data_IF_502105610475
#
_entry.id   IF_502105610475
#
_cell.length_a   1.000
_cell.length_b   1.000
_cell.length_c   1.000
_cell.angle_alpha   90.00
_cell.angle_beta   90.00
_cell.angle_gamma   90.00
#
_symmetry.space_group_name_H-M   'P 1'
#
loop_
_entity.id
_entity.type
_entity.pdbx_description
1 polymer ?
#
# COMPACT_ATOMS: atom_id res chain seq x y z
N UNK A 1 -46.17 26.34 -11.29
CA UNK A 1 -44.46 26.84 -11.05
C UNK A 1 -44.09 25.45 -9.51
N UNK A 2 -43.16 24.49 -10.58
CA UNK A 2 -42.82 23.29 -9.94
C UNK A 2 -41.51 23.91 -9.55
N UNK A 3 -41.03 23.69 -7.91
CA UNK A 3 -39.68 23.73 -8.21
C UNK A 3 -39.15 22.73 -7.93
N UNK A 4 -38.12 22.68 -8.84
CA UNK A 4 -37.09 20.77 -8.94
C UNK A 4 -35.67 21.51 -7.49
N UNK A 5 -35.99 20.57 -6.61
CA UNK A 5 -34.75 20.63 -6.07
C UNK A 5 -34.13 19.48 -6.87
N UNK A 6 -32.88 20.00 -7.59
CA UNK A 6 -31.76 19.03 -7.36
C UNK A 6 -30.78 19.06 -6.31
N UNK A 7 -30.89 18.18 -6.06
CA UNK A 7 -30.10 17.33 -4.91
C UNK A 7 -28.57 17.05 -5.35
N UNK A 8 -28.04 17.50 -5.57
CA UNK A 8 -26.21 17.13 -5.65
C UNK A 8 -25.93 16.32 -4.48
N UNK A 9 -25.64 14.74 -5.17
CA UNK A 9 -24.95 13.91 -4.63
C UNK A 9 -23.86 13.83 -4.97
N UNK A 10 -22.76 14.71 -4.20
CA UNK A 10 -21.51 14.98 -4.24
C UNK A 10 -20.67 13.24 -3.46
N UNK A 11 -20.72 12.38 -4.60
CA UNK A 11 -19.58 11.36 -4.33
C UNK A 11 -18.41 11.56 -4.05
N UNK A 12 -17.60 12.06 -2.62
CA UNK A 12 -16.33 12.08 -2.70
C UNK A 12 -15.55 10.85 -3.07
N UNK A 13 -15.25 10.20 -4.06
CA UNK A 13 -14.67 9.31 -4.06
C UNK A 13 -13.14 9.67 -4.33
N UNK A 14 -12.93 10.04 -2.20
CA UNK A 14 -11.29 9.42 -1.88
C UNK A 14 -10.53 8.63 -2.18
N UNK A 15 -10.02 8.55 -3.41
CA UNK A 15 -9.19 7.71 -3.04
C UNK A 15 -7.65 8.62 -2.82
N UNK A 16 -7.28 7.90 -1.54
CA UNK A 16 -6.09 7.93 -0.92
C UNK A 16 -4.41 7.27 -1.31
N UNK A 17 -4.18 7.59 -2.24
CA UNK A 17 -2.98 6.76 -2.37
C UNK A 17 -2.15 7.25 -1.52
N UNK A 18 -1.36 6.20 -0.51
CA UNK A 18 -0.71 6.93 0.76
C UNK A 18 0.35 6.69 -0.07
N UNK A 19 1.25 7.69 0.60
CA UNK A 19 2.79 7.08 0.79
C UNK A 19 3.40 6.00 1.94
N UNK A 20 3.34 5.05 1.01
CA UNK A 20 4.17 3.84 1.83
C UNK A 20 5.57 3.18 0.98
N UNK A 21 6.38 2.74 1.66
CA UNK A 21 7.49 1.71 1.18
C UNK A 21 7.24 0.77 2.00
N UNK A 22 7.75 -0.47 1.40
CA UNK A 22 7.61 -1.70 1.41
C UNK A 22 9.03 -1.76 1.79
N UNK A 23 9.16 -2.24 3.32
CA UNK A 23 10.76 -2.48 3.71
C UNK A 23 11.04 -4.30 3.81
N UNK A 24 9.79 -4.90 3.54
CA UNK A 24 10.14 -6.65 3.75
C UNK A 24 8.89 -6.97 3.19
N UNK A 25 9.57 -7.86 1.95
CA UNK A 25 10.42 -8.06 1.28
C UNK A 25 10.64 -6.30 0.38
N UNK A 26 11.99 -6.32 0.25
CA UNK A 26 12.56 -5.14 -0.42
C UNK A 26 11.58 -4.25 -1.59
N UNK A 27 11.10 -3.36 -1.44
CA UNK A 27 10.62 -3.01 -3.38
C UNK A 27 11.24 -2.55 -3.85
N UNK A 28 10.28 -2.54 -5.60
CA UNK A 28 11.29 -2.55 -6.74
C UNK A 28 12.07 -1.06 -6.68
N UNK A 29 13.12 -1.49 -7.31
CA UNK A 29 13.95 -0.35 -7.43
C UNK A 29 14.58 0.71 -6.18
N UNK A 30 15.13 1.90 -5.87
CA UNK A 30 15.69 2.37 -4.73
C UNK A 30 14.34 2.62 -4.03
N UNK A 31 15.03 2.83 -2.37
CA UNK A 31 14.52 3.38 -1.76
C UNK A 31 14.96 4.64 -0.98
N UNK A 32 15.24 6.33 -1.53
CA UNK A 32 15.90 7.12 -1.54
C UNK A 32 15.40 7.92 -0.13
N UNK A 33 16.44 8.39 0.61
CA UNK A 33 15.20 9.07 1.85
C UNK A 33 14.15 8.57 2.24
N UNK A 34 14.10 7.35 2.30
CA UNK A 34 13.25 6.05 3.41
C UNK A 34 12.55 6.67 4.52
N UNK A 35 13.47 7.51 5.46
CA UNK A 35 13.27 8.03 6.52
C UNK A 35 13.03 9.09 6.58
N UNK A 36 12.71 9.94 5.38
CA UNK A 36 12.55 11.14 5.12
C UNK A 36 10.86 11.33 5.03
N UNK A 37 9.88 12.20 5.87
CA UNK A 37 8.35 12.11 5.65
C UNK A 37 7.85 12.17 3.89
N UNK A 38 7.02 11.75 3.45
CA UNK A 38 6.69 12.31 2.12
C UNK A 38 7.85 11.78 1.30
N UNK A 39 8.66 10.89 1.10
CA UNK A 39 9.90 10.18 0.39
C UNK A 39 9.27 9.90 -0.95
N UNK A 40 9.90 10.33 -2.35
CA UNK A 40 9.44 10.42 -3.58
C UNK A 40 9.32 8.73 -4.16
N UNK A 41 10.45 8.27 -3.71
CA UNK A 41 10.43 6.59 -3.93
C UNK A 41 8.93 5.79 -3.07
N UNK A 42 8.39 6.19 -1.85
CA UNK A 42 7.28 5.78 -1.48
C UNK A 42 6.18 6.54 -2.33
N UNK A 43 5.99 7.34 -2.76
CA UNK A 43 4.83 8.13 -3.52
C UNK A 43 4.67 7.58 -5.09
N UNK A 44 4.94 6.56 -5.72
CA UNK A 44 4.26 5.82 -6.86
C UNK A 44 3.36 5.42 -7.51
N UNK A 45 2.40 6.46 -7.87
CA UNK A 45 1.16 6.28 -8.35
C UNK A 45 1.12 5.09 -9.30
N UNK A 46 1.59 4.82 -9.74
CA UNK A 46 1.16 4.18 -10.92
C UNK A 46 1.04 2.16 -10.60
N UNK A 47 -0.02 2.04 -10.45
CA UNK A 47 -0.18 0.50 -10.13
C UNK A 47 0.24 -0.13 -11.05
N UNK A 48 0.58 -1.66 -10.68
CA UNK A 48 0.31 -2.38 -8.87
C UNK A 48 1.61 -1.81 -8.22
N UNK A 49 2.60 -1.71 -9.11
CA UNK A 49 4.07 -1.73 -8.33
C UNK A 49 4.87 -0.55 -8.62
N UNK A 50 4.19 0.53 -8.71
CA UNK A 50 5.28 1.48 -9.03
C UNK A 50 5.22 2.69 -10.09
N UNK A 51 4.84 1.28 -11.33
CA UNK A 51 5.80 1.75 -12.46
C UNK A 51 7.21 1.16 -12.82
N UNK A 52 7.56 0.54 -11.75
CA UNK A 52 8.79 -0.06 -11.52
C UNK A 52 8.80 -1.62 -12.33
N UNK A 53 10.00 -1.38 -12.95
CA UNK A 53 10.26 -3.01 -13.77
C UNK A 53 10.73 -3.54 -12.52
N UNK A 54 10.19 -5.37 -12.84
CA UNK A 54 10.71 -6.43 -12.27
C UNK A 54 12.32 -6.71 -12.29
N UNK A 55 12.62 -6.83 -11.36
CA UNK A 55 14.46 -7.26 -11.32
C UNK A 55 14.23 -8.68 -11.77
N UNK A 56 14.98 -9.27 -12.45
CA UNK A 56 14.27 -10.56 -12.82
C UNK A 56 15.58 -12.07 -11.76
N UNK A 57 16.81 -10.89 -11.67
CA UNK A 57 17.88 -11.69 -10.72
C UNK A 57 17.81 -11.20 -9.66
N UNK A 58 17.08 -10.31 -8.66
CA UNK A 58 17.28 -10.22 -7.31
C UNK A 58 15.85 -10.10 -6.89
N UNK A 59 15.23 -11.41 -6.30
CA UNK A 59 13.78 -10.71 -5.28
C UNK A 59 14.02 -12.10 -3.87
N UNK A 60 12.90 -11.71 -3.59
CA UNK A 60 12.56 -12.83 -2.10
C UNK A 60 12.19 -13.87 -3.09
N UNK A 61 12.40 -15.12 -2.46
CA UNK A 61 11.77 -16.26 -2.58
C UNK A 61 10.81 -16.96 -1.78
N UNK A 62 9.62 -17.05 -2.13
CA UNK A 62 8.59 -17.16 -0.82
C UNK A 62 7.98 -18.67 -1.36
N UNK A 63 7.84 -19.76 -0.46
CA UNK A 63 7.33 -20.43 -0.48
C UNK A 63 5.65 -21.09 -0.35
N UNK A 64 4.69 -21.78 -0.72
CA UNK A 64 3.55 -22.16 -0.32
C UNK A 64 3.99 -22.48 1.14
N UNK A 65 2.50 -22.11 1.64
CA UNK A 65 2.47 -22.40 3.03
C UNK A 65 3.14 -22.12 3.89
N UNK A 66 4.34 -21.36 3.77
CA UNK A 66 4.96 -20.70 4.77
C UNK A 66 4.71 -19.71 4.65
N UNK A 67 5.47 -18.96 5.96
CA UNK A 67 5.11 -17.55 6.78
C UNK A 67 6.26 -16.95 6.40
N UNK A 68 6.00 -15.78 6.07
CA UNK A 68 6.68 -14.23 5.26
C UNK A 68 6.69 -12.91 6.39
N UNK A 69 7.61 -12.23 7.11
CA UNK A 69 7.75 -11.12 7.38
C UNK A 69 7.03 -10.48 6.24
N UNK A 70 5.94 -9.22 6.43
CA UNK A 70 5.66 -8.28 5.45
C UNK A 70 5.62 -6.96 6.47
N UNK A 71 6.96 -5.72 6.23
CA UNK A 71 7.21 -4.61 6.67
C UNK A 71 7.15 -3.50 5.87
N UNK A 72 5.55 -2.47 6.41
CA UNK A 72 5.40 -1.34 5.65
C UNK A 72 5.74 -0.63 6.67
N UNK A 73 6.62 1.03 5.91
CA UNK A 73 6.66 1.95 6.82
C UNK A 73 5.65 3.00 6.13
N UNK A 74 5.11 3.57 7.16
CA UNK A 74 3.93 4.38 6.63
C UNK A 74 4.56 5.87 6.49
N UNK A 75 5.03 6.04 5.46
CA UNK A 75 6.29 7.37 5.05
C UNK A 75 5.34 8.48 4.99
N UNK A 76 3.86 8.80 4.23
CA UNK A 76 3.34 9.82 4.96
C UNK A 76 2.00 9.37 5.78
N UNK A 77 1.41 10.15 6.97
CA UNK A 77 0.13 9.63 7.77
C UNK A 77 -1.12 10.53 6.90
N UNK A 78 -1.83 9.14 5.98
CA UNK A 78 -3.39 9.92 6.08
C UNK A 78 -4.43 9.30 6.78
N UNK A 79 -3.77 8.80 8.02
CA UNK A 79 -5.01 8.47 8.66
C UNK A 79 -6.03 9.00 9.36
N UNK A 80 -7.28 8.06 8.89
CA UNK A 80 -8.52 8.83 9.40
C UNK A 80 -9.32 8.16 10.28
N UNK A 81 -9.48 8.74 11.91
CA UNK A 81 -9.98 8.06 13.02
C UNK A 81 -11.45 7.77 12.71
N UNK A 82 -11.98 8.28 11.85
CA UNK A 82 -13.68 8.13 11.75
C UNK A 82 -13.61 7.06 10.52
N UNK A 83 -12.59 6.89 9.99
CA UNK A 83 -12.68 5.62 9.13
C UNK A 83 -11.36 5.25 8.41
N UNK A 84 -11.19 4.21 9.67
CA UNK A 84 -9.20 4.08 9.44
C UNK A 84 -9.54 2.98 8.25
N UNK A 85 -8.46 2.90 7.39
CA UNK A 85 -7.97 2.44 6.43
C UNK A 85 -6.80 0.73 6.71
N UNK A 86 -6.71 0.19 5.77
CA UNK A 86 -5.75 -0.78 5.79
C UNK A 86 -4.87 -0.65 4.84
N UNK A 87 -3.54 -1.50 4.60
CA UNK A 87 -2.66 -1.73 4.10
C UNK A 87 -2.30 -3.36 3.08
N UNK A 88 -3.39 -3.48 2.58
CA UNK A 88 -3.26 -4.57 1.39
C UNK A 88 -2.04 -5.59 0.82
N UNK A 89 -1.68 -6.57 1.73
CA UNK A 89 -0.58 -6.96 0.84
C UNK A 89 -1.55 -8.18 -0.26
N UNK A 90 -0.70 -8.10 -1.93
CA UNK A 90 -1.36 -9.26 -2.31
C UNK A 90 -0.62 -10.03 -3.35
N UNK A 91 -0.69 -11.37 -3.71
CA UNK A 91 0.55 -11.89 -4.70
C UNK A 91 -0.41 -12.40 -5.94
N UNK A 92 0.08 -12.29 -6.62
CA UNK A 92 -0.04 -13.08 -8.11
C UNK A 92 1.80 -13.67 -9.02
N UNK A 93 1.23 -13.72 -10.04
CA UNK A 93 1.98 -14.77 -10.98
C UNK A 93 2.69 -13.57 -12.11
N UNK A 94 1.65 -12.69 -12.15
CA UNK A 94 1.12 -11.24 -12.93
C UNK A 94 0.96 -9.92 -12.10
N UNK A 95 0.66 -8.83 -12.99
CA UNK A 95 0.35 -7.94 -12.22
C UNK A 95 -1.46 -7.97 -12.55
N UNK A 96 -2.05 -8.91 -13.73
CA UNK A 96 -3.41 -9.04 -14.01
C UNK A 96 -4.03 -10.29 -12.82
N UNK A 97 -2.99 -11.39 -11.70
CA UNK A 97 -3.20 -12.27 -11.10
C UNK A 97 -3.03 -11.97 -9.81
N UNK A 98 -2.52 -11.04 -9.43
CA UNK A 98 -2.60 -10.07 -7.64
C UNK A 98 -4.12 -10.25 -7.30
N UNK A 99 -4.21 -11.33 -6.07
CA UNK A 99 -5.06 -11.96 -5.15
C UNK A 99 -4.53 -10.99 -3.93
N UNK A 100 -4.98 -10.16 -2.81
CA UNK A 100 -4.93 -9.97 -1.96
C UNK A 100 -5.21 -11.47 -0.69
N UNK A 101 -4.12 -11.39 0.52
CA UNK A 101 -4.09 -12.63 0.89
C UNK A 101 -3.95 -12.44 2.26
N UNK A 102 -3.76 -10.74 2.78
CA UNK A 102 -3.98 -10.09 4.08
C UNK A 102 -3.85 -8.91 4.35
N UNK A 103 -4.42 -7.91 5.31
CA UNK A 103 -4.78 -6.75 5.39
C UNK A 103 -4.33 -6.30 6.64
N UNK A 104 -3.58 -5.48 6.97
CA UNK A 104 -2.58 -4.83 8.20
C UNK A 104 -3.63 -3.54 8.31
N UNK A 105 -3.41 -3.45 9.51
CA UNK A 105 -4.76 -1.94 9.94
C UNK A 105 -4.00 -0.85 9.95
N UNK A 106 -4.23 0.30 9.63
CA UNK A 106 -3.59 1.90 9.55
C UNK A 106 -4.55 2.25 10.54
N UNK A 107 -3.19 2.73 11.49
CA UNK A 107 -3.73 3.14 13.07
C UNK A 107 -2.95 4.67 13.43
N UNK A 108 -3.17 4.80 14.33
CA UNK A 108 -2.70 6.43 14.67
C UNK A 108 -1.46 6.84 14.38
N UNK A 109 -0.42 5.50 14.59
CA UNK A 109 1.21 5.61 14.56
C UNK A 109 1.27 7.14 13.67
N UNK A 110 2.14 7.77 13.77
CA UNK A 110 2.95 9.05 13.37
C UNK A 110 3.68 8.44 11.60
N UNK A 111 3.84 9.26 10.74
CA UNK A 111 4.48 9.12 9.77
C UNK A 111 6.39 8.36 10.06
N UNK A 112 6.44 7.51 9.46
CA UNK A 112 7.84 6.73 9.67
C UNK A 112 7.56 5.46 10.30
N UNK A 113 6.04 5.51 10.98
CA UNK A 113 6.03 4.09 11.72
C UNK A 113 5.99 2.85 10.61
N UNK A 114 6.91 1.41 11.38
CA UNK A 114 6.72 0.15 10.73
C UNK A 114 5.41 -0.25 11.27
N UNK A 115 5.32 -1.12 10.04
CA UNK A 115 3.64 -2.18 10.46
C UNK A 115 4.26 -3.46 9.75
N UNK A 116 4.72 -4.40 10.85
CA UNK A 116 5.16 -5.82 10.82
C UNK A 116 4.01 -6.42 10.94
N UNK A 117 3.69 -7.45 10.29
CA UNK A 117 2.77 -8.90 10.22
C UNK A 117 3.37 -10.07 9.12
N UNK A 118 3.16 -11.53 10.44
CA UNK A 118 3.59 -12.51 9.36
C UNK A 118 2.24 -12.84 8.73
N UNK A 119 2.83 -12.88 7.44
CA UNK A 119 1.71 -13.47 6.10
C UNK A 119 2.23 -15.03 5.77
N UNK A 120 1.16 -15.77 5.32
CA UNK A 120 0.76 -17.01 5.29
C UNK A 120 0.80 -16.65 3.63
N UNK A 121 2.30 -17.79 2.87
CA UNK A 121 1.48 -17.39 0.89
C UNK A 121 0.53 -18.34 0.76
N UNK A 122 -0.09 -18.17 -0.07
CA UNK A 122 -1.37 -18.61 -0.28
C UNK A 122 -0.63 -20.45 -1.14
#
# INVERSE_FOLDING_TARGET
MWNVVILWVGCVVSLSYGHMCLVTPPQRGPSNDINAVGASDCYLKTGPCGGRTQNLTSGTALVAGKQFVVTIQKNLDHFNAARPGYFAVSIGADEASLKEIHRIADTAEPSLALYSDDVTVP
#
